data_IF_875809889443
#
_entry.id   IF_875809889443
#
_cell.length_a   1.000
_cell.length_b   1.000
_cell.length_c   1.000
_cell.angle_alpha   90.00
_cell.angle_beta   90.00
_cell.angle_gamma   90.00
#
_symmetry.space_group_name_H-M   'P 1'
#
loop_
_entity.id
_entity.type
_entity.pdbx_description
1 polymer ?
#
# COMPACT_ATOMS: atom_id res chain seq x y z
N UNK A 1 26.95 0.28 34.10
CA UNK A 1 26.17 0.00 32.73
C UNK A 1 26.47 -0.95 32.54
N UNK A 2 25.29 -2.44 33.35
CA UNK A 2 26.09 -3.94 33.73
C UNK A 2 26.09 -4.33 31.69
N UNK A 3 27.58 -5.51 31.64
CA UNK A 3 27.74 -5.87 30.53
C UNK A 3 26.11 -6.51 30.04
N UNK A 4 25.68 -7.11 30.51
CA UNK A 4 24.42 -7.98 30.23
C UNK A 4 22.81 -7.21 29.74
N UNK A 5 23.35 -5.68 30.28
CA UNK A 5 22.21 -4.77 29.32
C UNK A 5 22.99 -4.18 28.14
N UNK A 6 24.07 -4.36 28.04
CA UNK A 6 24.38 -3.76 26.71
C UNK A 6 24.17 -4.50 25.93
N UNK A 7 24.58 -6.10 26.18
CA UNK A 7 24.43 -7.31 24.99
C UNK A 7 22.88 -7.35 24.82
N UNK A 8 21.59 -7.24 25.51
CA UNK A 8 20.19 -7.17 25.35
C UNK A 8 20.08 -5.83 24.46
N UNK A 9 20.26 -4.55 24.66
CA UNK A 9 20.51 -3.55 24.08
C UNK A 9 20.79 -3.71 22.62
N UNK A 10 21.79 -4.28 22.61
CA UNK A 10 22.67 -4.77 20.66
C UNK A 10 21.44 -5.45 20.21
N UNK A 11 21.40 -6.82 20.77
CA UNK A 11 20.24 -7.62 20.00
C UNK A 11 18.80 -7.06 20.20
N UNK A 12 18.25 -5.93 20.47
CA UNK A 12 17.10 -5.23 20.55
C UNK A 12 17.44 -4.48 19.29
N UNK A 13 18.56 -3.85 19.30
CA UNK A 13 18.56 -2.67 18.04
C UNK A 13 18.64 -3.71 16.88
N UNK A 14 19.65 -5.23 16.57
CA UNK A 14 20.00 -5.98 15.43
C UNK A 14 18.44 -6.09 14.94
N UNK A 15 17.56 -6.68 15.87
CA UNK A 15 16.10 -7.25 15.62
C UNK A 15 15.44 -5.96 14.96
N UNK A 16 15.04 -4.71 15.53
CA UNK A 16 14.59 -3.43 14.98
C UNK A 16 15.55 -3.21 13.88
N UNK A 17 16.41 -3.02 13.27
CA UNK A 17 17.51 -2.72 12.33
C UNK A 17 16.88 -3.81 11.33
N UNK A 18 16.56 -5.22 11.46
CA UNK A 18 16.09 -6.18 10.51
C UNK A 18 14.67 -6.09 9.97
N UNK A 19 14.00 -5.79 10.97
CA UNK A 19 12.75 -5.51 10.82
C UNK A 19 12.40 -3.39 10.26
N UNK A 20 12.69 -2.93 10.13
CA UNK A 20 13.20 -1.84 9.22
C UNK A 20 12.75 -2.25 7.73
N UNK A 21 13.61 -2.61 7.16
CA UNK A 21 12.86 -2.71 5.72
C UNK A 21 11.63 -3.23 5.27
N UNK A 22 11.67 -4.33 6.19
CA UNK A 22 10.00 -5.06 6.41
C UNK A 22 9.05 -4.03 5.96
N UNK A 23 8.84 -3.30 7.12
CA UNK A 23 7.81 -2.13 7.69
C UNK A 23 7.84 -1.48 6.73
N UNK A 24 9.19 -0.97 6.42
CA UNK A 24 9.36 -0.42 4.93
C UNK A 24 8.27 -0.08 3.91
N UNK A 25 8.85 -1.36 3.45
CA UNK A 25 8.26 -1.60 2.70
C UNK A 25 6.72 -2.16 2.50
N UNK A 26 6.04 -2.42 3.69
CA UNK A 26 4.53 -2.61 4.20
C UNK A 26 3.91 -1.04 4.07
N UNK A 27 4.88 0.10 4.72
CA UNK A 27 4.52 1.64 4.95
C UNK A 27 4.23 1.85 2.96
N UNK A 28 5.34 1.77 2.59
CA UNK A 28 5.14 1.73 0.62
C UNK A 28 4.12 1.56 0.02
N UNK A 29 3.88 -0.04 0.67
CA UNK A 29 2.73 -0.15 -0.28
C UNK A 29 1.01 0.09 0.03
N UNK A 30 0.98 0.56 1.63
CA UNK A 30 -0.39 1.38 1.62
C UNK A 30 -0.38 2.75 1.50
N UNK A 31 1.28 3.46 1.09
CA UNK A 31 0.52 4.98 0.85
C UNK A 31 0.34 4.47 -0.83
N UNK A 32 0.31 3.86 -1.46
CA UNK A 32 0.29 3.18 -2.74
C UNK A 32 -1.51 3.09 -2.65
N UNK A 33 -2.41 4.21 -2.66
CA UNK A 33 -4.02 3.85 -3.25
C UNK A 33 -4.44 3.83 -4.59
N UNK A 34 -3.88 2.36 -5.08
CA UNK A 34 -4.28 2.37 -6.36
C UNK A 34 -6.26 2.25 -6.80
N UNK A 35 -6.29 2.78 -7.49
CA UNK A 35 -8.28 2.62 -8.22
C UNK A 35 -8.92 1.06 -7.61
N UNK A 36 -9.88 1.17 -7.85
CA UNK A 36 -11.01 -0.14 -8.02
C UNK A 36 -10.11 -0.97 -8.57
N UNK A 37 -10.19 -0.41 -9.90
CA UNK A 37 -9.91 -1.62 -11.37
C UNK A 37 -8.85 -1.53 -11.37
N UNK A 38 -7.76 -0.99 -10.78
CA UNK A 38 -6.30 -1.08 -10.68
C UNK A 38 -6.22 -2.40 -9.66
N UNK A 39 -7.02 -2.41 -8.27
CA UNK A 39 -6.67 -3.35 -7.61
C UNK A 39 -6.71 -5.07 -8.14
N UNK A 40 -7.39 -4.82 -8.93
CA UNK A 40 -8.49 -6.52 -9.23
C UNK A 40 -7.06 -6.61 -10.59
N UNK A 41 -6.80 -5.93 -10.79
CA UNK A 41 -5.87 -6.00 -12.60
C UNK A 41 -4.67 -5.74 -12.18
N UNK A 42 -3.41 -7.14 -12.65
CA UNK A 42 -2.29 -6.44 -12.55
C UNK A 42 -1.41 -6.12 -13.61
N UNK A 43 -2.38 -5.71 -15.22
CA UNK A 43 -2.29 -5.21 -16.32
C UNK A 43 -2.64 -3.38 -16.13
N UNK A 44 -4.02 -3.17 -15.15
CA UNK A 44 -4.59 -1.95 -14.89
C UNK A 44 -2.96 -1.77 -13.94
N UNK A 45 -3.25 -2.06 -13.00
CA UNK A 45 -1.79 -1.85 -11.80
C UNK A 45 -0.55 -1.12 -12.78
N UNK A 46 -0.41 -1.87 -13.54
CA UNK A 46 0.76 -1.48 -14.11
C UNK A 46 0.63 -0.02 -15.04
N UNK A 47 -0.39 -0.33 -15.71
CA UNK A 47 -0.53 1.22 -16.13
C UNK A 47 -0.93 1.99 -15.71
N UNK A 48 -1.92 2.22 -14.42
CA UNK A 48 -1.78 3.26 -13.09
C UNK A 48 -0.41 3.64 -12.83
N UNK A 49 0.62 2.78 -12.53
CA UNK A 49 1.54 3.21 -12.00
C UNK A 49 2.50 3.60 -13.00
N UNK A 50 2.33 3.30 -14.37
CA UNK A 50 3.74 3.89 -15.20
C UNK A 50 2.77 5.03 -15.58
N UNK A 51 1.93 5.25 -16.04
CA UNK A 51 1.14 6.62 -16.37
C UNK A 51 -0.21 6.38 -15.93
N UNK A 52 -0.89 7.26 -14.90
CA UNK A 52 -1.59 7.36 -14.04
C UNK A 52 -2.75 8.32 -14.66
N UNK A 53 -2.47 8.99 -15.63
CA UNK A 53 -3.21 9.74 -16.75
C UNK A 53 -4.02 9.15 -17.80
N UNK A 54 -3.06 8.15 -18.67
CA UNK A 54 -3.87 7.45 -19.07
C UNK A 54 -4.75 6.30 -18.31
N UNK A 55 -4.80 5.68 -17.03
CA UNK A 55 -5.53 5.51 -16.65
C UNK A 55 -6.98 6.01 -16.24
N UNK A 56 -6.78 7.09 -15.90
CA UNK A 56 -7.59 7.98 -15.33
C UNK A 56 -8.65 8.14 -16.69
N UNK A 57 -8.31 8.48 -18.12
CA UNK A 57 -8.53 8.63 -18.91
C UNK A 57 -9.67 7.65 -19.39
N UNK A 58 -8.70 6.89 -19.33
CA UNK A 58 -9.48 4.78 -19.99
C UNK A 58 -10.95 4.41 -18.85
N UNK A 59 -10.34 4.78 -17.87
CA UNK A 59 -11.00 3.71 -16.77
C UNK A 59 -11.55 4.63 -15.56
N UNK A 60 -11.47 6.16 -15.40
CA UNK A 60 -11.72 6.77 -13.98
C UNK A 60 -12.90 7.09 -13.88
N UNK A 61 -13.70 7.04 -14.69
CA UNK A 61 -15.07 6.98 -15.04
C UNK A 61 -16.02 5.82 -14.58
N UNK A 62 -15.44 4.38 -14.96
CA UNK A 62 -15.59 3.46 -14.42
C UNK A 62 -15.73 2.88 -12.98
N UNK A 63 -14.71 3.47 -12.83
CA UNK A 63 -14.42 3.27 -10.77
C UNK A 63 -14.69 4.60 -10.45
N UNK A 64 -15.33 5.37 -10.74
CA UNK A 64 -16.20 6.42 -10.31
C UNK A 64 -17.73 5.79 -9.72
N UNK A 65 -18.30 5.24 -11.01
CA UNK A 65 -19.16 4.42 -11.35
C UNK A 65 -19.26 3.45 -10.27
N UNK A 66 -18.64 2.59 -10.04
CA UNK A 66 -18.23 1.81 -8.93
C UNK A 66 -18.31 1.70 -7.79
N UNK A 67 -18.00 2.91 -7.15
CA UNK A 67 -18.06 3.38 -5.89
C UNK A 67 -18.69 4.27 -5.25
N UNK A 68 -19.92 4.74 -6.25
CA UNK A 68 -21.04 5.24 -6.38
C UNK A 68 -22.23 3.91 -6.12
N UNK A 69 -22.24 2.82 -6.98
CA UNK A 69 -22.95 1.78 -6.67
C UNK A 69 -22.75 0.70 -5.22
N UNK A 70 -21.37 1.02 -5.07
CA UNK A 70 -20.90 0.92 -3.45
C UNK A 70 -21.76 1.60 -2.52
N UNK A 71 -21.41 2.67 -2.88
CA UNK A 71 -22.20 3.58 -1.66
C UNK A 71 -23.52 3.51 -1.52
N UNK A 72 -23.96 3.40 -2.28
CA UNK A 72 -25.67 2.98 -2.88
C UNK A 72 -25.80 1.44 -1.84
N UNK A 73 -25.18 0.59 -1.92
CA UNK A 73 -25.95 -0.76 -1.49
C UNK A 73 -25.08 -0.85 -0.03
N UNK A 74 -24.08 0.43 0.28
CA UNK A 74 -23.93 0.09 1.96
C UNK A 74 -25.27 1.23 2.38
N UNK A 75 -25.97 2.22 1.99
CA UNK A 75 -26.96 3.20 2.35
C UNK A 75 -28.23 2.09 2.47
N UNK A 76 -28.70 1.17 2.08
CA UNK A 76 -29.75 0.19 1.56
C UNK A 76 -29.47 -1.34 3.18
#
# INVERSE_FOLDING_TARGET
MSDELIKYLAVAALVLFAFIPVTYQTIRQRRLNPPPMAKHDRKLFRLWRSDPEAYERQYGEMDRQYLAKKADKEKR
#
